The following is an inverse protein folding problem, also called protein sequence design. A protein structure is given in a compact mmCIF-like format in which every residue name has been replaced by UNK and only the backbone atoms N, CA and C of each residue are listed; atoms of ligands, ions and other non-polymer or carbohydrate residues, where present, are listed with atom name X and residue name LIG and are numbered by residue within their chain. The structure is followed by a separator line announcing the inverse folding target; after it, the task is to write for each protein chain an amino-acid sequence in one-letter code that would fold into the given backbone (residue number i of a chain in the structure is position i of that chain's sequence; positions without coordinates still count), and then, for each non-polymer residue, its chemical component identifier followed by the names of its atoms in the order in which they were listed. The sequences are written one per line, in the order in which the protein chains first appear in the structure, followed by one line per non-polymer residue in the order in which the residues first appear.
data_IF_589814748662
#
_entry.id   IF_589814748662
#
_cell.length_a   1.000
_cell.length_b   1.000
_cell.length_c   1.000
_cell.angle_alpha   90.00
_cell.angle_beta   90.00
_cell.angle_gamma   90.00
#
_symmetry.space_group_name_H-M   'P 1'
#
loop_
_entity.id
_entity.type
_entity.pdbx_description
1 polymer ?
#
# COMPACT_ATOMS: atom_id res chain seq x y z
N UNK A 1 -13.56 -26.09 -0.40
CA UNK A 1 -12.29 -25.41 0.46
C UNK A 1 -12.58 -23.85 0.87
N UNK A 2 -12.56 -23.26 1.65
CA UNK A 2 -13.69 -21.51 1.91
C UNK A 2 -12.71 -20.77 0.91
N UNK A 3 -13.31 -19.43 1.04
CA UNK A 3 -12.36 -18.55 0.08
C UNK A 3 -11.13 -18.07 0.81
N UNK A 4 -10.14 -17.91 -0.06
CA UNK A 4 -8.39 -17.40 0.36
C UNK A 4 -8.84 -16.05 0.85
N UNK A 5 -8.11 -15.61 2.62
CA UNK A 5 -7.82 -14.30 2.73
C UNK A 5 -7.45 -13.95 1.46
N UNK A 6 -7.76 -12.25 1.47
CA UNK A 6 -7.52 -11.22 -0.07
C UNK A 6 -6.49 -10.26 0.77
N UNK A 7 -5.51 -10.17 -0.21
CA UNK A 7 -4.55 -8.88 -0.07
C UNK A 7 -5.21 -7.65 -1.49
N UNK A 8 -5.21 -6.38 -1.12
CA UNK A 8 -5.26 -5.46 -1.55
C UNK A 8 -4.26 -4.38 -1.63
N UNK A 9 -3.68 -4.38 -3.41
CA UNK A 9 -2.93 -4.29 -3.71
C UNK A 9 -2.74 -3.04 -4.77
N UNK A 10 -2.01 -2.09 -4.37
CA UNK A 10 -1.71 -0.98 -4.99
C UNK A 10 -0.25 -0.27 -5.81
N UNK A 11 -0.42 -0.31 -6.77
CA UNK A 11 0.52 0.44 -7.70
C UNK A 11 1.33 1.33 -7.39
N UNK A 12 2.71 1.60 -8.04
CA UNK A 12 3.43 2.96 -8.06
C UNK A 12 2.62 4.32 -8.98
N UNK A 13 3.36 5.28 -8.95
CA UNK A 13 2.80 6.21 -9.78
C UNK A 13 3.84 5.95 -10.83
N UNK A 14 2.61 6.50 -11.76
CA UNK A 14 2.87 6.04 -13.45
C UNK A 14 2.96 4.65 -13.93
N UNK A 15 1.82 3.63 -13.32
CA UNK A 15 1.92 2.33 -13.34
C UNK A 15 0.38 1.81 -13.60
N UNK A 16 -0.28 0.76 -14.00
CA UNK A 16 -1.47 0.63 -13.67
C UNK A 16 -2.11 -0.74 -12.84
N UNK A 17 -2.94 -1.24 -12.21
CA UNK A 17 -3.29 -2.16 -11.57
C UNK A 17 -2.40 -3.73 -12.33
N UNK A 18 -2.67 -3.57 -13.50
CA UNK A 18 -2.57 -4.80 -14.64
C UNK A 18 -1.31 -5.02 -14.83
N UNK A 19 -0.36 -3.84 -14.99
CA UNK A 19 1.04 -3.63 -14.68
C UNK A 19 1.47 -4.33 -13.58
N UNK A 20 1.02 -4.21 -12.66
CA UNK A 20 1.54 -4.16 -10.96
C UNK A 20 1.02 -5.74 -10.61
N UNK A 21 0.19 -6.73 -11.55
CA UNK A 21 -0.16 -7.65 -11.69
C UNK A 21 1.07 -8.85 -12.50
N UNK A 22 1.63 -7.92 -13.35
CA UNK A 22 2.73 -8.30 -14.28
C UNK A 22 3.55 -8.56 -13.12
N UNK A 23 3.87 -7.36 -12.98
CA UNK A 23 5.10 -7.54 -12.13
C UNK A 23 5.11 -8.02 -10.33
N UNK A 24 3.80 -8.75 -10.46
CA UNK A 24 3.60 -9.56 -8.97
C UNK A 24 3.68 -11.01 -9.26
N UNK A 25 4.15 -11.28 -10.63
CA UNK A 25 3.18 -12.94 -11.08
C UNK A 25 3.74 -14.23 -10.81
N UNK A 26 5.29 -13.58 -10.17
CA UNK A 26 5.98 -15.02 -9.57
C UNK A 26 5.11 -15.08 -8.40
N UNK A 27 5.18 -14.03 -7.45
CA UNK A 27 4.52 -13.65 -6.08
C UNK A 27 3.27 -14.52 -5.91
N UNK A 28 2.72 -13.83 -6.70
CA UNK A 28 1.14 -14.49 -6.84
C UNK A 28 1.04 -15.72 -6.86
N UNK A 29 2.14 -17.00 -7.66
CA UNK A 29 2.06 -18.09 -8.20
C UNK A 29 2.52 -18.51 -6.78
N UNK A 30 3.66 -17.87 -5.96
CA UNK A 30 4.17 -18.52 -4.70
C UNK A 30 3.28 -18.89 -3.56
N UNK A 31 2.19 -18.36 -3.61
CA UNK A 31 1.23 -17.49 -2.46
C UNK A 31 0.01 -18.01 -2.79
N UNK A 32 -0.18 -18.78 -3.99
CA UNK A 32 -1.82 -19.11 -4.76
C UNK A 32 -2.20 -19.66 -3.86
N UNK A 33 -1.87 -20.72 -2.90
CA UNK A 33 -2.65 -21.81 -2.09
C UNK A 33 -2.87 -20.75 -1.03
N UNK A 34 -2.30 -19.91 -0.48
CA UNK A 34 -2.43 -18.88 1.00
C UNK A 34 -3.25 -17.53 0.75
N UNK A 35 -3.39 -16.93 -0.24
CA UNK A 35 -3.63 -15.42 -0.30
C UNK A 35 -4.44 -15.87 -2.15
N UNK A 36 -5.87 -14.64 -2.24
CA UNK A 36 -5.69 -14.00 -3.46
C UNK A 36 -5.37 -12.83 -3.19
N UNK A 37 -5.30 -12.35 -4.62
CA UNK A 37 -4.10 -10.77 -4.75
C UNK A 37 -5.59 -9.51 -5.43
N UNK A 38 -5.78 -8.75 -5.07
CA UNK A 38 -6.14 -7.61 -5.93
C UNK A 38 -6.08 -6.48 -6.22
N UNK A 39 -5.97 -6.01 -7.86
CA UNK A 39 -4.76 -4.91 -7.93
C UNK A 39 -5.79 -3.73 -8.62
N UNK A 40 -5.62 -2.23 -7.93
CA UNK A 40 -6.37 -1.18 -8.11
C UNK A 40 -5.82 -0.39 -8.81
N UNK A 41 -6.74 0.25 -9.98
CA UNK A 41 -6.16 1.67 -10.89
C UNK A 41 -6.43 2.49 -9.65
N UNK A 42 -5.56 3.28 -9.62
CA UNK A 42 -5.40 5.28 -9.34
C UNK A 42 -6.21 5.80 -10.08
N UNK A 43 -6.93 6.79 -9.28
CA UNK A 43 -7.65 7.55 -10.14
C UNK A 43 -7.47 8.57 -11.21
N UNK A 44 -6.20 8.92 -11.09
CA UNK A 44 -6.11 9.77 -12.09
C UNK A 44 -4.66 9.52 -13.00
N UNK A 45 -4.99 10.17 -14.33
CA UNK A 45 -3.87 10.02 -15.29
C UNK A 45 -2.51 10.27 -14.88
N UNK A 46 -1.54 9.80 -15.80
CA UNK A 46 -0.34 10.76 -15.73
C UNK A 46 0.44 9.93 -16.52
N UNK A 47 1.83 9.96 -16.79
CA UNK A 47 2.73 9.73 -17.72
C UNK A 47 3.78 8.29 -16.73
N UNK A 48 4.28 7.56 -17.69
CA UNK A 48 4.67 6.76 -17.31
C UNK A 48 5.83 6.74 -16.27
N UNK A 49 5.57 5.87 -15.43
CA UNK A 49 6.51 5.67 -14.20
C UNK A 49 7.73 5.69 -14.69
N UNK A 50 9.08 5.59 -13.21
CA UNK A 50 10.73 4.87 -13.30
C UNK A 50 10.03 3.44 -13.72
N UNK A 51 10.58 2.72 -14.63
CA UNK A 51 11.11 1.31 -14.79
C UNK A 51 9.61 0.47 -15.97
N UNK A 52 8.38 1.53 -16.15
CA UNK A 52 7.39 1.50 -16.55
C UNK A 52 7.54 0.61 -18.42
N UNK A 53 8.39 2.00 -19.01
CA UNK A 53 8.70 1.91 -20.45
C UNK A 53 10.61 1.28 -20.35
N UNK A 54 10.60 0.67 -21.18
CA UNK A 54 9.76 0.58 -22.69
C UNK A 54 8.94 -0.72 -22.61
N UNK A 55 9.20 -1.82 -21.55
CA UNK A 55 8.35 -3.42 -21.43
C UNK A 55 6.98 -2.98 -21.55
N UNK A 56 6.74 -2.05 -20.80
CA UNK A 56 5.17 -1.72 -20.41
C UNK A 56 4.65 -0.70 -21.92
N UNK A 57 4.29 -0.86 -22.98
CA UNK A 57 3.83 0.22 -23.81
C UNK A 57 2.61 0.69 -23.16
N UNK A 58 2.01 1.95 -23.90
CA UNK A 58 0.86 2.41 -23.78
C UNK A 58 -0.03 1.99 -24.33
N UNK A 59 0.17 1.37 -25.60
CA UNK A 59 -0.77 0.36 -26.81
C UNK A 59 -1.23 -0.84 -25.91
N UNK A 60 -0.72 -1.24 -25.21
CA UNK A 60 -0.48 -2.28 -24.55
C UNK A 60 -1.45 -2.19 -22.63
N UNK A 61 -0.53 -1.49 -22.33
CA UNK A 61 -0.59 -1.15 -20.37
C UNK A 61 -1.29 -0.16 -19.73
N UNK A 62 -1.30 0.99 -20.99
CA UNK A 62 -2.30 2.09 -20.66
C UNK A 62 -3.59 1.96 -20.35
N UNK A 63 -3.70 3.28 -19.84
CA UNK A 63 -3.37 4.58 -19.52
C UNK A 63 -2.66 4.22 -18.03
N UNK A 64 -1.85 5.10 -17.86
CA UNK A 64 -1.06 4.99 -16.94
C UNK A 64 -1.62 6.07 -15.53
N UNK A 65 -1.62 5.31 -14.46
CA UNK A 65 -2.05 6.01 -13.68
C UNK A 65 -1.33 6.77 -12.10
N UNK A 66 -2.12 7.35 -11.50
CA UNK A 66 -1.33 7.66 -10.04
C UNK A 66 -2.34 8.33 -8.88
N UNK A 67 -1.81 7.87 -7.55
CA UNK A 67 -2.99 7.92 -6.58
C UNK A 67 -2.99 9.27 -5.82
N UNK A 68 -2.56 10.35 -6.24
CA UNK A 68 -2.23 11.60 -5.71
C UNK A 68 -2.56 12.48 -6.69
N UNK A 69 -3.39 13.35 -6.64
CA UNK A 69 -3.50 14.45 -7.57
C UNK A 69 -2.09 15.35 -7.20
N UNK A 70 -1.66 15.81 -8.72
CA UNK A 70 -0.50 17.13 -8.60
C UNK A 70 -0.77 18.64 -8.73
N UNK A 71 -0.97 19.23 -8.29
CA UNK A 71 -1.58 20.73 -8.14
C UNK A 71 -0.34 21.07 -9.31
N UNK A 72 -1.14 22.50 -10.43
CA UNK A 72 0.20 23.22 -10.73
C UNK A 72 1.46 23.81 -10.44
N UNK A 73 1.61 23.36 -9.61
CA UNK A 73 2.89 23.81 -8.80
C UNK A 73 3.69 22.65 -8.26
N UNK A 74 3.39 21.34 -9.07
CA UNK A 74 3.90 20.02 -9.08
C UNK A 74 3.57 19.28 -8.25
N UNK A 75 2.77 19.75 -6.87
CA UNK A 75 3.05 19.44 -5.57
C UNK A 75 1.60 18.02 -5.63
N UNK A 76 2.13 17.25 -5.04
CA UNK A 76 1.06 16.30 -4.70
C UNK A 76 0.19 16.98 -3.22
N UNK A 77 -1.31 16.41 -3.71
CA UNK A 77 -2.23 16.88 -3.01
C UNK A 77 -1.95 15.46 -1.89
N UNK A 78 -1.82 15.84 0.02
CA UNK A 78 -1.46 15.01 0.87
C UNK A 78 -2.84 13.78 0.95
N UNK A 79 -3.94 14.30 0.85
CA UNK A 79 -5.19 13.16 0.81
C UNK A 79 -5.51 12.78 -0.99
N UNK A 80 -4.62 13.12 -1.72
CA UNK A 80 -5.01 12.82 -3.00
C UNK A 80 -6.97 13.02 -3.60
N UNK A 81 -7.14 14.27 -3.00
CA UNK A 81 -7.91 15.16 -3.50
C UNK A 81 -7.43 15.67 -4.65
N UNK A 82 -8.44 16.30 -5.23
CA UNK A 82 -8.22 17.40 -6.10
C UNK A 82 -7.84 18.39 -5.42
N UNK A 83 -7.53 19.56 -6.00
CA UNK A 83 -6.74 20.84 -5.41
C UNK A 83 -8.56 22.12 -4.77
N UNK A 84 -9.09 22.22 -5.57
CA UNK A 84 -10.80 22.24 -5.10
C UNK A 84 -11.40 21.90 -3.55
N UNK A 85 -10.37 20.57 -3.38
CA UNK A 85 -10.61 20.07 -2.03
C UNK A 85 -11.86 19.46 -1.73
N UNK A 86 -12.32 19.19 -2.85
CA UNK A 86 -14.25 18.42 -3.18
C UNK A 86 -14.01 16.84 -2.98
N UNK A 87 -15.21 16.66 -2.99
CA UNK A 87 -15.23 14.77 -3.24
C UNK A 87 -14.43 14.19 -1.74
N UNK A 88 -14.23 12.96 -2.17
CA UNK A 88 -13.98 11.79 -1.14
C UNK A 88 -12.27 11.93 -1.02
N UNK A 89 -11.99 11.61 -0.20
CA UNK A 89 -9.82 11.73 0.27
C UNK A 89 -10.26 10.52 -0.32
N UNK A 90 -8.65 10.11 -0.34
CA UNK A 90 -7.79 9.18 -1.55
C UNK A 90 -8.37 7.85 -0.49
N UNK A 91 -8.32 7.84 0.78
CA UNK A 91 -8.31 6.63 1.55
C UNK A 91 -9.34 6.07 1.28
N UNK A 92 -10.53 6.76 1.74
CA UNK A 92 -11.90 6.48 1.49
C UNK A 92 -12.37 5.97 0.12
N UNK A 93 -12.11 6.76 -0.67
CA UNK A 93 -12.00 6.25 -2.03
C UNK A 93 -11.68 5.29 -2.15
N UNK A 94 -10.30 3.98 -1.65
CA UNK A 94 -9.62 3.20 -2.44
C UNK A 94 -10.70 2.19 -1.04
N UNK A 95 -10.65 2.15 -0.19
CA UNK A 95 -11.59 1.59 0.41
C UNK A 95 -13.12 1.69 -0.27
N UNK A 96 -13.67 2.16 -0.93
CA UNK A 96 -14.91 2.22 -1.54
C UNK A 96 -14.45 1.14 -2.88
N UNK A 97 -13.11 1.23 -3.79
CA UNK A 97 -12.85 0.55 -4.45
C UNK A 97 -13.03 -1.05 -3.92
N UNK A 98 -12.26 -1.16 -2.60
CA UNK A 98 -11.97 -2.70 -1.99
C UNK A 98 -13.36 -3.47 -1.77
N UNK A 99 -14.30 -2.72 -1.44
CA UNK A 99 -15.73 -2.76 -0.89
C UNK A 99 -16.48 -3.36 -2.67
N UNK A 100 -16.18 -2.25 -3.64
CA UNK A 100 -16.79 -2.62 -4.46
C UNK A 100 -16.17 -4.18 -5.51
N UNK A 101 -15.44 -4.81 -5.21
CA UNK A 101 -15.06 -6.33 -5.53
C UNK A 101 -16.07 -7.20 -4.90
N UNK A 102 -16.94 -6.94 -3.91
CA UNK A 102 -17.62 -7.75 -3.39
C UNK A 102 -17.68 -8.91 -2.61
N UNK A 103 -17.82 -10.09 -2.70
CA UNK A 103 -18.47 -11.38 -1.50
C UNK A 103 -16.60 -11.79 -2.28
N UNK A 104 -15.99 -12.68 -0.72
CA UNK A 104 -14.76 -13.49 -1.02
C UNK A 104 -14.57 -13.53 0.27
N UNK A 105 -13.27 -14.04 0.59
CA UNK A 105 -12.53 -14.22 1.73
C UNK A 105 -12.20 -12.88 2.47
N UNK A 106 -11.65 -12.96 3.98
CA UNK A 106 -11.62 -11.55 4.72
C UNK A 106 -10.39 -10.74 3.56
N UNK A 107 -10.40 -9.60 4.11
CA UNK A 107 -9.26 -8.73 3.30
C UNK A 107 -8.17 -8.70 4.90
N UNK A 108 -7.28 -9.51 4.74
CA UNK A 108 -6.31 -9.72 5.85
C UNK A 108 -5.43 -8.12 5.45
N UNK A 109 -4.62 -8.36 4.17
CA UNK A 109 -3.64 -6.93 3.65
C UNK A 109 -3.70 -6.26 2.61
N UNK A 110 -2.95 -5.41 3.31
CA UNK A 110 -2.74 -4.16 1.85
C UNK A 110 -1.24 -4.46 1.63
N UNK A 111 -0.85 -4.56 0.29
CA UNK A 111 0.56 -4.30 -0.27
C UNK A 111 0.49 -3.06 -1.68
N UNK A 112 1.57 -1.95 -1.12
CA UNK A 112 2.21 -1.03 -2.23
C UNK A 112 3.47 -1.31 -3.00
N UNK A 113 3.28 -0.57 -3.78
CA UNK A 113 4.93 -0.66 -4.17
C UNK A 113 4.81 0.64 -4.57
N UNK A 114 6.36 1.52 -4.34
CA UNK A 114 6.85 2.91 -4.38
C UNK A 114 5.81 3.96 -3.97
N UNK A 115 5.36 4.60 -4.96
CA UNK A 115 3.89 5.53 -4.28
C UNK A 115 2.39 4.68 -3.94
N UNK A 116 2.28 3.44 -4.17
CA UNK A 116 1.73 2.60 -3.62
C UNK A 116 1.50 2.47 -2.07
N UNK A 117 2.71 2.47 -1.51
CA UNK A 117 2.99 2.47 0.25
C UNK A 117 2.43 3.35 0.62
N UNK A 118 1.98 4.82 0.28
CA UNK A 118 1.76 5.67 0.66
C UNK A 118 -0.03 5.45 1.07
N UNK A 119 -0.22 5.27 0.05
CA UNK A 119 -1.93 4.21 0.31
C UNK A 119 -2.31 3.28 1.40
N UNK A 120 -1.12 2.45 1.32
CA UNK A 120 -1.43 1.16 2.60
C UNK A 120 -1.12 1.93 3.89
N UNK A 121 -0.05 2.80 3.95
CA UNK A 121 -0.16 3.42 5.25
C UNK A 121 -1.15 4.07 5.30
N UNK A 122 -1.65 4.82 4.94
CA UNK A 122 -3.18 5.71 4.90
C UNK A 122 -4.10 4.79 5.70
N UNK A 123 -4.66 3.62 4.46
CA UNK A 123 -5.69 2.46 4.95
C UNK A 123 -5.37 2.30 6.49
N UNK A 124 -4.37 1.75 6.81
CA UNK A 124 -3.20 1.46 8.21
C UNK A 124 -3.91 2.12 9.25
N UNK A 125 -3.03 3.40 8.71
CA UNK A 125 -3.17 4.74 10.28
C UNK A 125 -5.00 5.02 10.21
N UNK A 126 -6.02 5.37 9.27
CA UNK A 126 -7.10 5.24 9.24
C UNK A 126 -7.71 4.33 9.84
N UNK A 127 -7.80 2.97 10.24
CA UNK A 127 -8.33 1.68 10.54
C UNK A 127 -7.85 2.26 11.90
N UNK A 128 -6.81 2.13 12.31
CA UNK A 128 -6.05 2.27 13.95
C UNK A 128 -6.65 3.57 14.48
N UNK A 129 -7.01 4.74 14.03
CA UNK A 129 -7.71 6.31 14.12
C UNK A 129 -9.15 5.19 14.52
N UNK A 130 -9.67 4.85 13.75
CA UNK A 130 -11.08 4.62 13.66
C UNK A 130 -10.78 3.74 14.69
N UNK A 131 -10.07 2.80 15.28
CA UNK A 131 -10.10 2.07 16.19
C UNK A 131 -9.88 3.03 17.62
N UNK A 132 -9.04 4.00 17.97
CA UNK A 132 -8.84 4.66 18.45
C UNK A 132 -9.75 5.77 19.25
N UNK A 133 -10.75 6.37 18.40
CA UNK A 133 -11.51 6.76 18.40
C UNK A 133 -13.05 6.10 19.14
N UNK A 134 -13.24 5.23 19.00
CA UNK A 134 -14.30 4.16 19.14
C UNK A 134 -15.28 4.06 18.38
N UNK A 135 -15.26 4.52 16.87
CA UNK A 135 -15.83 4.57 16.03
C UNK A 135 -16.61 2.72 15.54
N UNK A 136 -17.92 2.94 15.73
CA UNK A 136 -18.70 1.36 15.51
C UNK A 136 -18.20 0.70 14.59
N UNK A 137 -18.00 -0.37 14.54
CA UNK A 137 -17.91 -1.46 13.54
C UNK A 137 -18.92 -1.72 12.78
N UNK A 138 -18.76 -1.28 11.11
CA UNK A 138 -19.62 -1.83 10.05
C UNK A 138 -20.10 -3.13 10.27
N UNK A 139 -21.18 -3.56 9.63
CA UNK A 139 -20.94 -5.16 9.15
C UNK A 139 -20.64 -5.17 7.70
N UNK A 140 -19.53 -6.11 7.02
CA UNK A 140 -18.71 -5.74 6.64
C UNK A 140 -17.31 -5.05 6.23
N UNK A 141 -17.20 -4.23 7.31
CA UNK A 141 -16.08 -3.45 7.47
C UNK A 141 -14.77 -4.20 7.35
N UNK A 142 -13.74 -3.90 6.71
CA UNK A 142 -12.64 -3.82 5.76
C UNK A 142 -11.71 -3.81 7.12
N UNK A 143 -10.88 -5.35 7.19
CA UNK A 143 -10.07 -5.21 9.10
C UNK A 143 -8.37 -5.69 8.16
N UNK A 144 -7.80 -4.88 7.87
CA UNK A 144 -6.54 -5.11 7.72
C UNK A 144 -5.70 -5.38 9.07
N UNK A 145 -5.39 -6.94 8.48
CA UNK A 145 -3.99 -7.22 9.71
C UNK A 145 -2.79 -7.08 9.53
N UNK A 146 -2.43 -6.54 8.48
CA UNK A 146 -0.75 -5.89 7.96
C UNK A 146 -0.58 -5.59 6.98
N UNK A 147 0.38 -4.36 6.44
CA UNK A 147 0.75 -4.16 5.60
C UNK A 147 1.62 -4.51 4.86
N UNK A 148 2.25 -4.71 3.66
CA UNK A 148 3.12 -4.99 3.09
C UNK A 148 3.93 -3.86 1.90
N UNK A 149 4.76 -2.98 2.44
CA UNK A 149 5.36 -1.81 1.96
C UNK A 149 6.78 -1.94 0.72
N UNK A 150 6.58 -2.12 -0.43
CA UNK A 150 7.58 -2.37 -1.17
C UNK A 150 8.45 -0.85 -1.86
N UNK A 151 9.38 -0.69 -1.64
CA UNK A 151 10.47 0.21 -2.19
C UNK A 151 9.73 1.60 -2.74
N UNK A 152 8.85 1.84 -0.70
CA UNK A 152 8.64 2.81 -0.65
C UNK A 152 8.83 4.03 -0.10
N UNK A 153 8.70 5.27 -0.05
CA UNK A 153 8.94 6.46 0.26
C UNK A 153 7.75 7.39 0.47
N UNK A 154 8.27 8.74 1.35
CA UNK A 154 7.66 9.50 1.36
C UNK A 154 6.10 9.38 3.03
N UNK A 155 5.24 10.54 2.94
CA UNK A 155 4.29 10.30 3.86
C UNK A 155 3.24 9.45 3.77
N UNK A 156 2.74 8.45 4.55
CA UNK A 156 1.27 7.98 3.78
C UNK A 156 0.13 9.21 3.57
N UNK A 157 -0.84 8.61 3.18
CA UNK A 157 -2.02 9.38 2.41
C UNK A 157 -2.61 9.58 4.15
N UNK A 158 -3.11 11.11 3.47
CA UNK A 158 -4.22 11.14 4.68
C UNK A 158 -5.66 10.96 4.24
N UNK A 159 -6.50 10.81 4.98
CA UNK A 159 -7.29 10.93 5.40
C UNK A 159 -8.22 12.02 5.73
N UNK A 160 -9.47 11.83 6.25
CA UNK A 160 -10.36 12.97 6.24
C UNK A 160 -10.37 12.51 8.00
N UNK A 161 -9.92 11.71 8.51
CA UNK A 161 -9.88 11.05 9.33
C UNK A 161 -8.17 11.51 10.34
N UNK A 162 -7.78 11.49 9.62
CA UNK A 162 -5.81 11.55 9.76
C UNK A 162 -5.11 12.84 9.40
N UNK A 163 -6.20 13.86 8.71
CA UNK A 163 -6.09 15.84 8.13
C UNK A 163 -5.34 16.43 9.44
N UNK A 164 -5.41 17.42 9.51
CA UNK A 164 -5.08 18.46 10.19
C UNK A 164 -5.00 18.22 11.59
N UNK A 165 -5.66 17.25 11.87
CA UNK A 165 -6.48 17.05 13.36
C UNK A 165 -4.98 16.21 14.12
N UNK A 166 -4.04 15.68 13.18
CA UNK A 166 -2.75 15.00 14.10
C UNK A 166 -1.95 15.98 14.69
N UNK A 167 -2.89 15.22 15.91
CA UNK A 167 -1.07 15.04 17.11
C UNK A 167 -2.24 16.60 18.36
N UNK A 168 -3.13 15.75 19.03
CA UNK A 168 -3.20 16.79 20.74
C UNK A 168 -1.95 15.87 21.58
N UNK A 169 -1.44 15.07 21.30
CA UNK A 169 -0.30 14.77 21.50
C UNK A 169 1.30 15.72 21.82
N UNK A 170 1.35 15.94 20.71
CA UNK A 170 2.59 16.67 20.05
C UNK A 170 3.28 15.71 19.40
N UNK A 171 3.36 14.72 19.12
CA UNK A 171 4.06 13.18 18.86
C UNK A 171 3.31 12.94 17.37
N UNK A 172 4.02 12.56 16.17
CA UNK A 172 3.54 11.75 14.89
C UNK A 172 2.78 10.57 15.59
N UNK A 173 1.48 10.38 15.19
CA UNK A 173 0.92 9.01 15.21
C UNK A 173 1.46 7.72 14.42
N UNK A 174 2.28 6.89 15.18
CA UNK A 174 2.81 5.77 14.53
C UNK A 174 1.96 4.44 13.81
N UNK A 175 2.09 4.32 13.16
CA UNK A 175 1.66 2.90 12.43
C UNK A 175 2.02 1.63 13.51
N UNK A 176 0.74 1.44 14.44
CA UNK A 176 1.39 0.20 15.25
C UNK A 176 0.94 -1.02 14.42
N UNK A 177 -0.38 -1.04 13.55
CA UNK A 177 -0.57 -2.44 12.51
C UNK A 177 0.60 -2.93 11.87
N UNK A 178 0.69 -4.59 12.54
CA UNK A 178 1.92 -5.17 11.64
C UNK A 178 2.21 -4.63 9.98
N UNK A 179 3.55 -4.10 10.25
CA UNK A 179 3.93 -4.28 8.75
C UNK A 179 5.21 -5.15 7.98
N UNK A 180 5.06 -5.28 6.82
CA UNK A 180 6.58 -5.49 6.23
C UNK A 180 7.23 -5.03 5.26
N UNK A 181 7.84 -4.04 5.42
CA UNK A 181 8.95 -3.39 4.65
C UNK A 181 10.02 -4.46 3.82
N UNK A 182 9.84 -4.23 2.33
CA UNK A 182 11.14 -4.88 1.47
C UNK A 182 11.61 -3.42 0.68
N UNK A 183 13.20 -3.35 1.20
CA UNK A 183 13.61 -2.03 0.46
C UNK A 183 14.85 -2.43 -0.65
N UNK A 184 15.14 -2.26 -1.43
CA UNK A 184 16.05 -2.06 -2.32
C UNK A 184 17.22 -1.65 -1.87
N UNK A 185 18.50 -1.58 -1.32
CA UNK A 185 19.72 -0.82 -1.09
C UNK A 185 19.85 -0.08 -2.79
N UNK A 186 19.92 -0.28 -3.46
CA UNK A 186 20.19 0.32 -4.94
C UNK A 186 19.22 0.97 -5.46
N UNK A 187 17.81 1.05 -4.86
CA UNK A 187 16.59 2.14 -4.98
C UNK A 187 16.88 3.02 -5.02
N UNK A 188 17.02 3.75 -5.95
CA UNK A 188 16.38 5.40 -5.47
C UNK A 188 15.68 6.13 -4.90
N UNK A 189 14.93 5.10 -4.07
CA UNK A 189 14.32 5.71 -3.08
C UNK A 189 15.24 5.37 -1.33
N UNK A 190 15.99 4.18 -1.63
CA UNK A 190 16.40 3.59 -0.57
C UNK A 190 16.39 4.38 0.76
N UNK A 191 17.42 5.91 0.67
CA UNK A 191 17.26 6.92 1.79
C UNK A 191 16.07 7.16 2.06
N UNK A 192 14.79 7.65 1.48
CA UNK A 192 13.32 8.22 1.97
C UNK A 192 12.73 7.24 2.09
N UNK A 193 12.51 5.65 2.05
CA UNK A 193 12.27 4.53 2.69
C UNK A 193 12.39 4.29 4.14
N UNK A 194 13.38 4.46 4.31
CA UNK A 194 14.44 4.59 5.74
C UNK A 194 13.57 5.69 6.24
N UNK A 195 13.39 6.93 6.16
CA UNK A 195 12.83 8.19 6.47
C UNK A 195 11.45 7.42 7.27
N UNK A 196 10.55 7.23 5.86
CA UNK A 196 9.39 7.21 5.90
C UNK A 196 9.25 5.73 6.91
N UNK A 197 9.83 4.68 7.69
CA UNK A 197 9.97 3.65 8.09
C UNK A 197 9.74 4.65 9.63
N UNK A 198 11.08 5.43 9.58
CA UNK A 198 11.78 5.83 11.02
C UNK A 198 10.37 7.09 11.48
N UNK A 199 9.66 7.76 10.59
CA UNK A 199 9.05 8.53 10.81
C UNK A 199 7.68 8.16 11.14
N UNK A 200 6.83 7.26 10.52
CA UNK A 200 5.29 7.18 10.66
C UNK A 200 5.38 5.48 10.93
N UNK A 201 5.94 4.74 11.72
CA UNK A 201 5.97 3.12 11.57
C UNK A 201 7.03 2.90 12.61
N UNK A 202 5.93 2.26 13.83
CA UNK A 202 6.57 1.67 15.58
C UNK A 202 7.36 0.19 14.80
N UNK A 203 8.42 0.30 15.54
CA UNK A 203 9.53 -0.38 15.06
C UNK A 203 9.27 -1.79 15.97
N UNK A 204 8.32 -1.81 16.84
CA UNK A 204 8.03 -3.24 17.38
C UNK A 204 6.82 -3.98 16.58
N UNK A 205 6.32 -3.21 15.72
CA UNK A 205 5.28 -4.52 14.78
C UNK A 205 6.03 -3.60 13.42
N UNK A 206 7.45 -3.24 12.95
CA UNK A 206 7.53 -3.33 11.82
C UNK A 206 8.59 -4.70 11.82
N UNK A 207 8.42 -5.28 10.44
CA UNK A 207 9.75 -6.13 10.14
C UNK A 207 10.51 -5.28 8.76
N UNK A 208 11.50 -5.36 8.57
CA UNK A 208 12.50 -4.44 7.49
C UNK A 208 13.06 -6.15 6.59
N UNK A 209 13.02 -6.17 5.39
CA UNK A 209 13.77 -6.87 4.30
C UNK A 209 14.64 -5.99 3.39
N UNK A 210 15.85 -6.26 3.34
CA UNK A 210 16.52 -5.27 2.88
C UNK A 210 17.34 -6.33 1.60
N UNK A 211 16.87 -5.98 0.36
CA UNK A 211 17.82 -6.89 -0.64
C UNK A 211 18.55 -6.16 -1.56
N UNK A 212 19.27 -6.51 -2.14
CA UNK A 212 20.51 -5.87 -3.07
C UNK A 212 20.03 -5.71 -4.33
N UNK A 213 18.90 -4.90 -4.65
CA UNK A 213 18.25 -4.75 -5.27
C UNK A 213 17.47 -3.32 -5.86
N UNK A 214 17.30 -2.69 -6.95
CA UNK A 214 16.89 -1.82 -7.73
C UNK A 214 15.30 -1.41 -7.65
N UNK A 215 14.99 -0.47 -7.78
CA UNK A 215 13.43 0.15 -8.00
C UNK A 215 12.17 -0.64 -8.50
N UNK A 216 12.38 -2.28 -7.80
CA UNK A 216 11.34 -2.97 -8.33
C UNK A 216 11.16 -4.18 -8.06
N UNK A 217 9.97 -4.90 -8.25
CA UNK A 217 9.09 -5.93 -7.60
C UNK A 217 10.46 -7.05 -7.80
N UNK A 218 11.17 -8.01 -6.63
CA UNK A 218 12.26 -9.03 -6.77
C UNK A 218 11.55 -10.13 -7.70
N UNK A 219 12.04 -10.36 -8.85
CA UNK A 219 12.17 -11.84 -10.00
C UNK A 219 13.03 -12.91 -9.24
N UNK A 220 14.63 -12.31 -8.48
CA UNK A 220 15.30 -13.50 -8.56
C UNK A 220 14.83 -13.93 -7.51
N UNK A 221 14.98 -15.67 -7.66
CA UNK A 221 14.07 -16.22 -6.99
C UNK A 221 14.30 -16.55 -5.41
N UNK A 222 15.79 -16.46 -4.84
CA UNK A 222 16.21 -16.06 -3.62
C UNK A 222 15.98 -14.56 -2.73
N UNK A 223 16.13 -13.64 -3.68
CA UNK A 223 15.08 -12.26 -3.22
C UNK A 223 13.55 -12.26 -2.92
N UNK A 224 12.69 -13.60 -3.85
CA UNK A 224 11.41 -13.27 -4.14
C UNK A 224 10.79 -14.30 -2.64
N UNK A 225 11.35 -15.24 -2.32
CA UNK A 225 11.57 -16.41 -1.44
C UNK A 225 11.21 -15.47 -0.26
N UNK A 226 12.44 -14.87 -0.25
CA UNK A 226 12.20 -13.97 1.33
C UNK A 226 11.07 -12.77 1.91
N UNK A 227 10.51 -12.27 0.21
CA UNK A 227 9.38 -11.74 0.57
C UNK A 227 8.29 -12.75 0.96
N UNK A 228 8.10 -13.64 0.40
CA UNK A 228 7.18 -14.43 0.19
C UNK A 228 6.91 -14.75 1.76
N UNK A 229 8.43 -15.54 2.46
CA UNK A 229 8.13 -16.08 4.14
C UNK A 229 8.20 -14.87 4.43
N UNK A 230 8.98 -13.96 4.23
CA UNK A 230 7.98 -11.72 5.35
C UNK A 230 6.27 -12.27 5.47
N UNK A 231 5.46 -12.59 4.01
CA UNK A 231 4.14 -12.13 4.04
C UNK A 231 3.59 -13.55 4.97
N UNK A 232 3.98 -14.33 4.67
CA UNK A 232 3.61 -15.73 5.25
C UNK A 232 3.73 -15.46 6.94
N UNK A 233 5.08 -15.17 7.52
CA UNK A 233 5.47 -14.68 8.75
C UNK A 233 4.43 -14.08 9.34
N UNK A 234 4.49 -12.65 8.34
CA UNK A 234 3.46 -11.42 9.36
C UNK A 234 1.86 -12.11 9.38
N UNK A 235 1.38 -12.64 8.32
CA UNK A 235 0.02 -13.16 8.28
C UNK A 235 -0.22 -14.45 9.49
N UNK A 236 0.59 -14.72 10.00
CA UNK A 236 0.99 -15.77 11.53
C UNK A 236 0.63 -14.99 12.56
N UNK A 237 0.95 -13.98 12.37
CA UNK A 237 1.56 -13.43 13.74
C UNK A 237 -0.48 -13.44 14.56
N UNK A 238 -0.30 -13.60 15.81
CA UNK A 238 -1.51 -13.60 16.10
C UNK A 238 -2.25 -12.27 16.20
N UNK A 239 -3.63 -12.48 15.96
CA UNK A 239 -4.38 -10.86 15.71
C UNK A 239 -4.35 -10.47 17.80
N UNK A 240 -3.97 -9.27 17.47
CA UNK A 240 -4.36 -8.36 19.32
C UNK A 240 -5.62 -9.19 19.56
N UNK A 241 -5.87 -9.44 20.38
CA UNK A 241 -7.32 -10.06 20.58
C UNK A 241 -7.68 -8.45 21.24
N UNK A 242 -8.82 -8.43 20.77
CA UNK A 242 -9.42 -7.18 21.10
C UNK A 242 -10.46 -6.76 22.14
#
# INVERSE_FOLDING_TARGET
MGPLPRIACFHGGGSSASIFAVQCETLQKQLSSTFEFHFFDAPYLRDAGPGVLPFFSYEKFGPYRTWFFKTEGGDEVPDGRRDDGRGESGVERVLGLIKGVGEGGEWVGAMGFSQGTRVVGGLLLHQQKRREMGFPREEGEIEFRFGVLCMGSFAPMVSDLTGPAMSLSGSPDLITIPTLHLHGTKDVNYANGKKQLAAYYDQKTTRLLEINYHHAMPWFRADLMKLVDGIESIYQDPKEDS
#
